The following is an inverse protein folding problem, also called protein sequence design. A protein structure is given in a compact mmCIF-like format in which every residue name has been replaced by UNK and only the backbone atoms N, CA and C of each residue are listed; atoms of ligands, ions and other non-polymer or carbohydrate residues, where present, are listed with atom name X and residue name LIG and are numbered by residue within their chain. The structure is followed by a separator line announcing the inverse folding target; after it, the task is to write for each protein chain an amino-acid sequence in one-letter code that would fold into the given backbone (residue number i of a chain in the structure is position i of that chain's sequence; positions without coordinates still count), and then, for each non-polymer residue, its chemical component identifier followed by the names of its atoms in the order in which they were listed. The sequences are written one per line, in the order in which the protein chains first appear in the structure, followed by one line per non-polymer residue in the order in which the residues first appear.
data_IF_265056813473
#
_entry.id   IF_265056813473
#
_cell.length_a   1.000
_cell.length_b   1.000
_cell.length_c   1.000
_cell.angle_alpha   90.00
_cell.angle_beta   90.00
_cell.angle_gamma   90.00
#
_symmetry.space_group_name_H-M   'P 1'
#
loop_
_entity.id
_entity.type
_entity.pdbx_description
1 polymer ?
#
# COMPACT_ATOMS: atom_id res chain seq x y z
N UNK A 1 45.23 23.42 -1.41
CA UNK A 1 44.18 22.35 -0.44
C UNK A 1 43.95 20.91 -1.24
N UNK A 2 44.15 19.74 -0.63
CA UNK A 2 43.99 18.66 -1.54
C UNK A 2 43.19 17.96 -0.80
N UNK A 3 41.75 17.77 -1.39
CA UNK A 3 40.34 17.42 -0.34
C UNK A 3 40.78 16.05 -0.91
N UNK A 4 41.01 15.27 -0.33
CA UNK A 4 41.00 13.58 0.57
C UNK A 4 39.19 13.31 0.37
N UNK A 5 38.92 12.78 -1.12
CA UNK A 5 37.78 12.02 -1.26
C UNK A 5 38.14 11.02 -0.54
N UNK A 6 37.61 10.31 0.52
CA UNK A 6 37.02 8.87 1.27
C UNK A 6 36.70 7.93 0.21
N UNK A 7 37.01 7.52 -0.99
CA UNK A 7 37.00 6.29 -1.58
C UNK A 7 37.05 4.77 -0.92
N UNK A 8 35.65 4.43 -0.51
CA UNK A 8 36.16 3.08 -0.14
C UNK A 8 35.74 2.07 -0.90
N UNK A 9 37.08 1.27 -1.13
CA UNK A 9 37.24 0.47 -2.40
C UNK A 9 36.16 -1.06 -1.93
N UNK A 10 35.41 -1.16 -2.81
CA UNK A 10 34.52 -2.22 -2.94
C UNK A 10 35.86 -3.39 -2.46
N UNK A 11 35.25 -3.95 -0.72
CA UNK A 11 36.07 -4.96 -0.59
C UNK A 11 36.26 -4.48 1.03
N UNK A 12 36.57 -3.52 1.40
CA UNK A 12 37.04 -2.88 2.87
C UNK A 12 36.01 -2.99 3.44
N UNK A 13 34.47 -3.22 3.15
CA UNK A 13 33.19 -2.63 4.27
C UNK A 13 32.90 -4.29 4.45
N UNK A 14 32.82 -5.23 5.77
CA UNK A 14 32.47 -6.26 5.88
C UNK A 14 30.91 -6.55 5.27
N UNK A 15 31.32 -7.27 4.39
CA UNK A 15 30.23 -7.54 3.46
C UNK A 15 28.76 -8.02 4.80
N UNK A 16 27.54 -6.83 4.53
CA UNK A 16 26.88 -7.29 5.79
C UNK A 16 26.27 -8.58 6.03
N UNK A 17 25.90 -9.04 7.50
CA UNK A 17 25.51 -10.47 7.73
C UNK A 17 24.20 -10.28 7.43
N UNK A 18 24.13 -10.04 6.13
CA UNK A 18 22.66 -10.66 5.89
C UNK A 18 22.11 -12.29 5.90
N UNK A 19 21.10 -12.28 6.51
CA UNK A 19 20.81 -13.56 6.72
C UNK A 19 20.49 -14.47 5.62
N UNK A 20 21.27 -15.55 5.18
CA UNK A 20 20.99 -16.38 4.35
C UNK A 20 19.49 -17.09 4.56
N UNK A 21 18.63 -16.23 4.21
CA UNK A 21 16.95 -16.76 3.73
C UNK A 21 16.68 -17.61 3.26
N UNK A 22 16.05 -18.66 3.45
CA UNK A 22 15.43 -19.64 2.24
C UNK A 22 15.04 -18.89 0.85
N UNK A 23 15.23 -19.43 -0.17
CA UNK A 23 14.64 -18.98 -1.39
C UNK A 23 13.49 -18.30 -1.52
N UNK A 24 12.48 -18.70 -0.33
CA UNK A 24 10.70 -18.89 -0.30
C UNK A 24 10.67 -17.92 0.28
N UNK A 25 11.39 -17.25 1.64
CA UNK A 25 11.16 -15.89 1.73
C UNK A 25 11.54 -14.77 1.33
N UNK A 26 12.89 -14.95 0.32
CA UNK A 26 13.19 -14.08 -0.42
C UNK A 26 12.26 -14.00 -1.78
N UNK A 27 11.91 -14.41 -2.27
CA UNK A 27 10.63 -14.63 -3.41
C UNK A 27 9.42 -14.35 -3.04
N UNK A 28 8.88 -14.48 -1.55
CA UNK A 28 7.78 -14.14 -1.32
C UNK A 28 7.53 -12.59 -0.87
N UNK A 29 8.68 -11.93 -0.08
CA UNK A 29 9.38 -10.97 -0.09
C UNK A 29 9.69 -9.63 -0.75
N UNK A 30 9.69 -10.05 -2.02
CA UNK A 30 10.01 -9.75 -3.22
C UNK A 30 8.93 -9.53 -3.92
N UNK A 31 7.87 -10.30 -4.08
CA UNK A 31 6.30 -10.55 -4.88
C UNK A 31 5.06 -10.04 -4.18
N UNK A 32 5.21 -9.35 -2.94
CA UNK A 32 3.91 -8.86 -1.91
C UNK A 32 3.21 -7.68 -2.47
N UNK A 33 3.64 -7.12 -3.44
CA UNK A 33 2.75 -5.83 -3.89
C UNK A 33 2.05 -6.22 -5.00
N UNK A 34 2.07 -7.25 -5.69
CA UNK A 34 1.19 -8.01 -6.92
C UNK A 34 0.60 -8.85 -5.97
N UNK A 35 1.43 -9.95 -5.13
CA UNK A 35 0.15 -10.55 -4.37
C UNK A 35 -0.53 -9.95 -2.98
N UNK A 36 -0.35 -8.81 -2.93
CA UNK A 36 -0.84 -7.86 -1.87
C UNK A 36 -2.32 -7.77 -2.79
N UNK A 37 -2.41 -6.73 -3.72
CA UNK A 37 -3.29 -6.31 -4.69
C UNK A 37 -4.10 -7.28 -5.70
N UNK A 38 -3.68 -8.46 -5.96
CA UNK A 38 -3.90 -9.75 -6.54
C UNK A 38 -5.19 -10.65 -5.27
N UNK A 39 -4.77 -10.76 -3.80
CA UNK A 39 -5.27 -11.20 -3.17
C UNK A 39 -6.73 -9.84 -2.51
N UNK A 40 -6.57 -8.76 -2.57
CA UNK A 40 -7.24 -7.56 -2.67
C UNK A 40 -8.64 -7.90 -3.73
N UNK A 41 -8.24 -8.19 -4.84
CA UNK A 41 -8.44 -8.26 -6.03
C UNK A 41 -9.63 -9.73 -6.24
N UNK A 42 -9.13 -10.70 -5.38
CA UNK A 42 -9.47 -11.96 -5.39
C UNK A 42 -11.00 -11.68 -4.55
N UNK A 43 -10.22 -11.31 -3.27
CA UNK A 43 -11.46 -10.87 -1.98
C UNK A 43 -12.56 -10.22 -2.32
N UNK A 44 -12.25 -9.24 -3.13
CA UNK A 44 -13.66 -8.38 -3.78
C UNK A 44 -14.40 -9.38 -4.77
N UNK A 45 -13.62 -9.67 -5.50
CA UNK A 45 -14.23 -10.57 -6.87
C UNK A 45 -15.19 -11.80 -6.25
N UNK A 46 -14.78 -12.49 -4.62
CA UNK A 46 -15.21 -13.60 -3.90
C UNK A 46 -16.21 -12.62 -3.50
N UNK A 47 -16.11 -11.90 -2.72
CA UNK A 47 -17.93 -10.90 -1.69
C UNK A 47 -18.81 -10.67 -3.18
N UNK A 48 -18.15 -9.98 -4.30
CA UNK A 48 -19.43 -10.08 -5.66
C UNK A 48 -20.13 -11.20 -5.98
N UNK A 49 -19.15 -12.23 -5.96
CA UNK A 49 -20.23 -13.46 -6.30
C UNK A 49 -20.91 -14.15 -5.15
N UNK A 50 -20.85 -13.72 -4.14
CA UNK A 50 -21.76 -13.93 -3.04
C UNK A 50 -22.85 -12.83 -2.86
N UNK A 51 -22.47 -11.70 -3.26
CA UNK A 51 -23.48 -10.74 -3.91
C UNK A 51 -24.51 -11.17 -4.68
N UNK A 52 -23.83 -11.86 -5.69
CA UNK A 52 -24.88 -12.55 -6.84
C UNK A 52 -25.74 -13.43 -6.26
N UNK A 53 -24.80 -14.46 -5.26
CA UNK A 53 -25.48 -15.65 -4.84
C UNK A 53 -26.69 -15.26 -3.85
N UNK A 54 -26.56 -13.93 -3.17
CA UNK A 54 -27.56 -13.76 -2.27
C UNK A 54 -28.77 -13.03 -3.01
N UNK A 55 -28.83 -12.87 -4.10
CA UNK A 55 -29.88 -12.35 -5.09
C UNK A 55 -29.83 -10.59 -5.05
N UNK A 56 -29.07 -9.68 -4.27
CA UNK A 56 -28.67 -8.41 -4.87
C UNK A 56 -28.14 -7.69 -5.83
N UNK A 57 -27.37 -9.39 -6.95
CA UNK A 57 -26.69 -8.79 -8.11
C UNK A 57 -25.30 -8.40 -7.90
N UNK A 58 -25.40 -6.95 -8.32
CA UNK A 58 -23.95 -6.26 -8.06
C UNK A 58 -23.98 -5.57 -7.01
N UNK A 59 -24.27 -5.36 -6.58
CA UNK A 59 -24.87 -4.49 -4.78
C UNK A 59 -24.15 -4.72 -4.39
N UNK A 60 -22.77 -4.58 -4.30
CA UNK A 60 -22.28 -5.14 -3.11
C UNK A 60 -21.81 -4.52 -1.66
N UNK A 61 -22.24 -3.00 -1.64
CA UNK A 61 -22.75 -2.43 -0.55
C UNK A 61 -23.53 -2.69 -0.04
N UNK A 62 -24.98 -2.39 -0.51
CA UNK A 62 -26.34 -3.18 0.32
C UNK A 62 -26.11 -4.90 0.40
N UNK A 63 -25.51 -5.22 -0.45
CA UNK A 63 -25.31 -7.36 0.39
C UNK A 63 -24.88 -7.18 1.54
N UNK A 64 -23.76 -6.12 1.87
CA UNK A 64 -22.99 -6.16 2.87
C UNK A 64 -23.53 -5.11 4.39
N UNK A 65 -24.79 -4.97 4.11
CA UNK A 65 -25.28 -3.83 4.57
C UNK A 65 -25.98 -4.73 5.92
N UNK A 66 -25.74 -3.92 7.22
CA UNK A 66 -26.20 -4.85 8.20
C UNK A 66 -27.40 -5.01 8.33
N UNK A 67 -28.01 -6.21 9.16
CA UNK A 67 -29.34 -7.05 8.73
C UNK A 67 -30.04 -7.62 7.77
N UNK A 68 -28.55 -7.75 6.59
CA UNK A 68 -28.77 -8.88 5.48
C UNK A 68 -30.08 -9.87 5.80
N UNK A 69 -30.62 -10.46 5.27
CA UNK A 69 -31.34 -11.80 5.48
C UNK A 69 -30.79 -12.82 4.82
N UNK A 70 -29.80 -12.44 4.15
CA UNK A 70 -29.10 -13.61 3.42
C UNK A 70 -27.71 -14.31 3.97
N UNK A 71 -28.03 -14.92 5.34
CA UNK A 71 -27.52 -15.53 6.59
C UNK A 71 -25.83 -16.68 5.32
N UNK A 72 -26.43 -17.34 4.66
CA UNK A 72 -25.21 -18.58 4.05
C UNK A 72 -24.25 -17.61 3.12
N UNK A 73 -24.65 -16.92 2.09
CA UNK A 73 -23.99 -16.11 1.49
C UNK A 73 -23.11 -15.04 2.15
N UNK A 74 -23.90 -14.21 3.24
CA UNK A 74 -22.90 -13.27 4.13
C UNK A 74 -21.68 -13.72 5.04
N UNK A 75 -21.89 -14.97 5.30
CA UNK A 75 -20.62 -15.84 6.18
C UNK A 75 -19.98 -16.57 5.28
N UNK A 76 -20.42 -17.40 4.30
CA UNK A 76 -18.90 -16.63 3.22
C UNK A 76 -18.57 -15.77 2.45
N UNK A 77 -18.83 -14.79 2.52
CA UNK A 77 -18.31 -13.24 2.41
C UNK A 77 -17.54 -12.63 3.44
N UNK A 78 -17.43 -13.05 5.11
CA UNK A 78 -16.27 -13.03 5.84
C UNK A 78 -15.19 -13.56 5.42
N UNK A 79 -14.86 -14.84 4.66
CA UNK A 79 -13.78 -15.51 4.50
C UNK A 79 -13.27 -14.31 3.24
N UNK A 80 -14.04 -14.37 2.49
CA UNK A 80 -13.61 -12.98 1.13
C UNK A 80 -12.98 -12.36 1.34
N UNK A 81 -13.46 -11.17 2.90
CA UNK A 81 -13.11 -10.25 3.50
C UNK A 81 -11.97 -10.37 4.82
N UNK A 82 -11.62 -11.29 4.76
CA UNK A 82 -10.33 -11.94 5.62
C UNK A 82 -9.49 -12.00 4.58
N UNK A 83 -9.79 -12.54 3.43
CA UNK A 83 -8.92 -12.52 2.14
C UNK A 83 -8.55 -11.15 1.79
N UNK A 84 -8.99 -10.18 1.64
CA UNK A 84 -9.15 -8.66 1.32
C UNK A 84 -7.79 -7.86 2.27
N UNK A 85 -8.02 -8.56 3.75
CA UNK A 85 -7.40 -7.88 5.01
C UNK A 85 -5.76 -8.58 4.47
N UNK A 86 -5.82 -9.62 4.16
CA UNK A 86 -4.57 -10.22 3.91
C UNK A 86 -3.55 -9.77 2.73
N UNK A 87 -4.46 -9.39 1.83
CA UNK A 87 -4.32 -8.50 0.72
C UNK A 87 -3.42 -7.59 1.11
N UNK A 88 -3.83 -6.49 2.23
CA UNK A 88 -4.25 -5.36 2.61
C UNK A 88 -2.94 -5.56 3.34
N UNK A 89 -2.68 -6.36 3.98
CA UNK A 89 -1.26 -6.68 4.98
C UNK A 89 -0.09 -7.39 4.16
N UNK A 90 -0.36 -7.37 3.06
CA UNK A 90 0.83 -7.72 2.36
C UNK A 90 1.65 -6.57 1.53
N UNK A 91 0.81 -5.71 0.90
CA UNK A 91 0.51 -4.06 0.55
C UNK A 91 1.51 -3.43 2.22
N UNK A 92 0.94 -3.84 3.10
CA UNK A 92 1.72 -3.19 4.46
C UNK A 92 3.36 -3.84 4.09
N UNK A 93 3.50 -4.92 4.35
CA UNK A 93 5.10 -5.41 4.21
C UNK A 93 5.72 -5.01 2.96
N UNK A 94 4.96 -4.89 1.60
CA UNK A 94 5.76 -4.33 0.55
C UNK A 94 6.27 -2.82 0.91
N UNK A 95 5.54 -2.06 1.96
CA UNK A 95 5.89 -0.58 2.37
C UNK A 95 7.59 -0.85 2.64
N UNK A 96 7.65 -1.33 4.10
CA UNK A 96 8.53 -1.51 4.72
C UNK A 96 9.80 -1.70 3.76
N UNK A 97 9.60 -2.41 2.95
CA UNK A 97 10.70 -2.99 1.87
C UNK A 97 10.87 -1.97 0.89
N UNK A 98 10.12 -1.48 0.11
CA UNK A 98 10.49 -0.26 -0.66
C UNK A 98 10.98 1.21 -0.31
N UNK A 99 10.42 1.57 1.20
CA UNK A 99 10.56 2.59 2.11
C UNK A 99 12.60 2.31 2.51
N UNK A 100 12.92 1.42 2.55
CA UNK A 100 14.08 0.84 2.89
C UNK A 100 15.20 1.07 1.66
N UNK A 101 14.47 0.27 0.72
CA UNK A 101 15.54 0.22 -0.60
C UNK A 101 15.31 1.86 -1.26
N UNK A 102 14.16 2.01 -1.26
CA UNK A 102 13.78 3.70 -1.92
C UNK A 102 14.73 5.03 -1.46
N UNK A 103 15.25 4.50 -0.43
CA UNK A 103 15.95 5.96 0.61
C UNK A 103 17.05 6.32 0.04
N UNK A 104 18.09 5.53 -0.81
CA UNK A 104 18.98 5.90 -1.06
C UNK A 104 18.97 6.01 -2.68
N UNK A 105 18.12 5.40 -3.42
CA UNK A 105 18.54 5.16 -4.79
C UNK A 105 17.38 5.79 -5.22
N UNK A 106 15.97 6.10 -4.72
CA UNK A 106 14.61 6.75 -5.20
C UNK A 106 14.82 8.22 -5.06
N UNK A 107 13.93 8.88 -5.69
CA UNK A 107 13.77 10.47 -5.63
C UNK A 107 12.60 11.09 -4.01
N UNK A 108 12.32 12.08 -4.10
CA UNK A 108 11.58 12.32 -2.33
C UNK A 108 10.26 12.15 -3.05
N UNK A 109 9.31 11.66 -4.56
CA UNK A 109 8.13 11.87 -4.49
C UNK A 109 7.94 10.37 -4.47
N UNK A 110 8.86 9.25 -4.96
CA UNK A 110 8.40 7.45 -4.80
C UNK A 110 8.36 7.30 -3.03
N UNK A 111 9.37 8.14 -2.30
CA UNK A 111 9.27 7.62 -0.53
C UNK A 111 7.96 8.61 -0.11
N UNK A 112 7.79 9.98 -0.82
CA UNK A 112 6.27 10.19 -0.61
C UNK A 112 5.31 9.01 -0.72
N UNK A 113 5.50 8.70 -1.95
CA UNK A 113 4.36 7.76 -2.41
C UNK A 113 4.47 6.22 -1.30
N UNK A 114 5.54 5.80 -1.09
CA UNK A 114 5.83 4.64 -0.37
C UNK A 114 5.01 4.88 1.38
N UNK A 115 5.44 6.14 1.77
CA UNK A 115 4.69 6.62 2.96
C UNK A 115 2.76 6.29 2.65
N UNK A 116 2.45 7.37 1.55
CA UNK A 116 0.96 7.42 1.13
C UNK A 116 0.73 5.94 1.35
N UNK A 117 1.14 4.54 0.88
CA UNK A 117 0.93 3.93 0.57
C UNK A 117 0.43 2.87 2.23
N UNK A 118 1.55 3.07 2.65
CA UNK A 118 1.63 2.58 4.44
C UNK A 118 0.27 3.57 4.76
N UNK A 119 0.10 4.45 5.07
CA UNK A 119 -1.14 5.57 5.60
C UNK A 119 -2.97 4.47 4.47
N UNK A 120 -2.27 4.36 3.05
CA UNK A 120 -3.56 3.81 2.44
C UNK A 120 -4.16 2.50 3.08
N UNK A 121 -2.76 1.59 3.10
CA UNK A 121 -3.36 0.07 3.73
C UNK A 121 -3.45 0.06 4.88
N UNK A 122 -3.33 0.91 5.98
CA UNK A 122 -3.84 1.35 7.64
C UNK A 122 -5.24 1.74 7.42
N UNK A 123 -5.54 2.87 6.94
CA UNK A 123 -6.97 3.37 6.78
C UNK A 123 -7.54 2.31 6.04
N UNK A 124 -7.76 1.38 5.11
CA UNK A 124 -7.92 0.20 4.69
C UNK A 124 -8.11 -0.30 5.48
N UNK A 125 -7.40 -1.10 6.54
CA UNK A 125 -7.28 -2.21 7.34
C UNK A 125 -8.05 -2.08 7.98
N UNK A 126 -8.35 -0.88 8.86
CA UNK A 126 -9.21 0.04 9.85
C UNK A 126 -10.83 -0.70 9.29
N UNK A 127 -11.34 -0.04 8.28
CA UNK A 127 -11.95 0.27 7.23
C UNK A 127 -12.55 -1.94 7.30
N UNK A 128 -11.73 -2.32 7.45
CA UNK A 128 -12.44 -3.81 6.71
C UNK A 128 -12.30 -4.62 7.75
N UNK A 129 -11.94 -4.11 8.87
CA UNK A 129 -12.33 -4.99 10.46
C UNK A 129 -13.32 -4.27 10.85
N UNK A 130 -13.65 -2.84 10.61
CA UNK A 130 -15.22 -2.86 10.84
C UNK A 130 -16.42 -3.39 9.97
N UNK A 131 -15.90 -3.27 9.36
CA UNK A 131 -16.91 -4.46 8.08
C UNK A 131 -17.11 -5.64 8.60
N UNK A 132 -15.66 -6.27 8.89
CA UNK A 132 -15.81 -7.96 9.57
C UNK A 132 -16.46 -8.08 10.99
N UNK A 133 -16.50 -6.62 11.69
CA UNK A 133 -17.46 -6.81 13.10
C UNK A 133 -19.15 -6.20 12.66
N UNK A 134 -18.76 -5.82 11.87
CA UNK A 134 -20.53 -5.70 11.04
C UNK A 134 -21.05 -6.83 10.56
N UNK A 135 -20.06 -8.27 9.82
CA UNK A 135 -20.83 -9.19 9.24
C UNK A 135 -20.79 -9.92 10.24
N UNK A 136 -20.14 -10.15 11.19
CA UNK A 136 -20.12 -11.25 12.58
C UNK A 136 -21.19 -10.75 13.01
N UNK A 137 -21.62 -9.81 13.51
CA UNK A 137 -22.90 -9.08 14.29
C UNK A 137 -24.21 -9.75 13.70
N UNK A 138 -24.19 -9.61 12.14
CA UNK A 138 -25.26 -9.76 11.37
C UNK A 138 -25.57 -11.53 11.20
N UNK A 139 -24.08 -12.40 11.32
CA UNK A 139 -24.35 -14.18 11.55
C UNK A 139 -24.73 -14.16 12.92
N UNK A 140 -24.13 -13.60 13.79
CA UNK A 140 -24.89 -13.91 15.22
C UNK A 140 -26.32 -13.53 15.65
N UNK A 141 -26.52 -12.68 14.94
CA UNK A 141 -28.05 -11.76 14.96
C UNK A 141 -29.33 -12.82 14.92
N UNK A 142 -28.65 -13.40 13.36
CA UNK A 142 -29.86 -14.72 12.97
C UNK A 142 -29.45 -15.99 13.85
N UNK A 143 -28.07 -16.39 14.32
CA UNK A 143 -28.32 -17.78 14.64
C UNK A 143 -28.78 -17.52 16.78
N UNK A 144 -29.21 -16.60 16.62
CA UNK A 144 -29.99 -16.44 18.07
C UNK A 144 -29.28 -16.09 19.32
N UNK A 145 -28.02 -15.47 18.63
CA UNK A 145 -27.28 -15.30 20.37
C UNK A 145 -27.16 -13.78 20.84
N UNK A 146 -28.34 -13.29 19.94
CA UNK A 146 -28.91 -11.78 19.91
C UNK A 146 -28.57 -10.90 21.17
N UNK A 147 -27.60 -10.54 21.90
CA UNK A 147 -27.55 -9.35 22.96
C UNK A 147 -28.87 -8.44 23.12
N UNK A 148 -29.54 -9.51 23.83
CA UNK A 148 -30.74 -8.80 24.39
C UNK A 148 -30.66 -7.98 25.17
N UNK A 149 -30.76 -6.52 25.13
CA UNK A 149 -31.26 -5.56 26.19
C UNK A 149 -30.50 -3.91 26.02
N UNK A 150 -29.40 -4.22 24.74
CA UNK A 150 -28.95 -2.59 24.47
C UNK A 150 -29.19 -2.85 22.78
N UNK A 151 -29.66 -1.26 22.76
CA UNK A 151 -29.65 -0.80 21.18
C UNK A 151 -28.87 -0.78 20.53
N UNK A 152 -27.94 -2.04 19.82
CA UNK A 152 -26.39 -2.37 19.13
C UNK A 152 -27.21 -2.27 17.76
N UNK A 153 -28.13 -1.67 17.56
CA UNK A 153 -28.61 -2.05 15.66
C UNK A 153 -28.06 -0.55 15.64
N UNK A 154 -28.06 0.62 16.12
CA UNK A 154 -27.52 1.98 15.71
C UNK A 154 -25.98 1.74 16.09
N UNK A 155 -25.58 1.40 16.90
CA UNK A 155 -23.81 0.73 16.99
C UNK A 155 -23.47 0.34 15.35
N UNK A 156 -23.96 -0.81 15.37
CA UNK A 156 -23.39 -1.91 13.64
C UNK A 156 -24.15 -0.77 12.71
N UNK A 157 -25.02 -0.37 12.98
CA UNK A 157 -24.92 0.52 11.50
C UNK A 157 -23.95 1.69 11.61
N UNK A 158 -23.63 2.51 12.65
CA UNK A 158 -22.34 3.40 12.52
C UNK A 158 -21.08 2.58 12.31
N UNK A 159 -20.57 1.39 12.72
CA UNK A 159 -19.36 0.56 12.67
C UNK A 159 -19.51 0.34 10.93
N UNK A 160 -20.58 -0.20 9.96
CA UNK A 160 -21.25 -0.41 8.91
C UNK A 160 -20.71 1.26 8.06
N UNK A 161 -21.08 2.38 8.23
CA UNK A 161 -21.00 3.35 7.25
C UNK A 161 -19.46 3.70 7.84
N UNK A 162 -18.62 3.88 9.51
CA UNK A 162 -17.61 4.20 9.02
C UNK A 162 -16.77 3.15 8.67
N UNK A 163 -16.86 1.97 8.30
CA UNK A 163 -16.40 1.13 7.59
C UNK A 163 -15.88 1.43 6.46
N UNK A 164 -17.23 1.63 5.64
CA UNK A 164 -17.26 1.72 4.11
C UNK A 164 -16.93 3.20 3.64
N UNK A 165 -17.02 4.03 4.90
CA UNK A 165 -16.46 5.50 4.65
C UNK A 165 -14.89 5.36 4.68
N UNK A 166 -14.13 4.55 5.70
CA UNK A 166 -12.43 4.65 5.76
C UNK A 166 -11.68 3.68 4.53
N UNK A 167 -12.38 2.29 4.20
CA UNK A 167 -12.70 2.00 3.00
C UNK A 167 -12.45 2.54 1.82
N UNK A 168 -13.21 3.78 1.35
CA UNK A 168 -13.24 4.25 0.31
C UNK A 168 -12.08 5.69 0.11
N UNK A 169 -11.87 6.33 2.04
CA UNK A 169 -10.36 7.08 1.82
C UNK A 169 -9.38 6.33 1.57
N UNK A 170 -9.37 4.98 2.07
CA UNK A 170 -8.22 4.20 2.04
C UNK A 170 -7.78 3.67 0.35
N UNK A 171 -8.61 3.81 -0.39
CA UNK A 171 -8.36 3.25 -2.11
C UNK A 171 -8.54 4.65 -2.36
N UNK A 172 -8.61 6.11 -1.90
CA UNK A 172 -8.38 7.08 -2.93
C UNK A 172 -6.65 7.29 -2.70
N UNK A 173 -6.22 6.96 -1.46
CA UNK A 173 -4.83 7.07 -0.91
C UNK A 173 -4.01 5.99 -1.24
N UNK A 174 -4.67 4.69 -1.64
CA UNK A 174 -3.55 3.48 -2.39
C UNK A 174 -3.52 4.53 -3.80
N UNK A 175 -4.69 4.61 -4.71
CA UNK A 175 -4.46 5.54 -5.69
C UNK A 175 -3.45 6.88 -5.82
N UNK A 176 -3.50 7.35 -5.06
CA UNK A 176 -2.12 8.34 -4.93
C UNK A 176 -0.97 7.99 -4.48
N UNK A 177 -0.54 7.08 -3.77
CA UNK A 177 0.66 6.22 -3.38
C UNK A 177 0.89 5.26 -4.67
N UNK A 178 0.11 4.52 -5.44
CA UNK A 178 0.64 3.63 -6.78
C UNK A 178 0.84 5.44 -7.92
N UNK A 179 0.18 6.40 -8.03
CA UNK A 179 0.44 7.23 -8.97
C UNK A 179 1.72 7.70 -8.40
N UNK A 180 1.89 8.57 -7.03
CA UNK A 180 3.27 8.67 -6.34
C UNK A 180 4.43 7.22 -7.09
N UNK A 181 4.10 6.85 -6.43
CA UNK A 181 5.57 5.52 -6.84
C UNK A 181 5.68 5.38 -8.40
N UNK A 182 4.91 5.25 -9.19
CA UNK A 182 5.11 4.93 -10.41
C UNK A 182 5.67 6.17 -10.91
N UNK A 183 5.38 7.25 -10.75
CA UNK A 183 5.31 8.61 -11.50
C UNK A 183 7.13 9.07 -10.96
N UNK A 184 7.18 8.69 -9.79
CA UNK A 184 8.69 8.94 -9.44
C UNK A 184 9.83 8.37 -8.66
N UNK A 185 9.41 7.07 -9.64
CA UNK A 185 10.35 5.73 -9.46
C UNK A 185 11.08 6.09 -11.01
N UNK A 186 12.49 5.70 -11.18
CA UNK A 186 13.47 6.25 -12.18
C UNK A 186 13.23 4.74 -13.04
N UNK A 187 12.70 3.53 -12.58
CA UNK A 187 12.39 2.77 -13.67
C UNK A 187 11.19 2.45 -13.75
N UNK A 188 10.51 3.43 -14.12
CA UNK A 188 8.89 2.86 -13.66
C UNK A 188 7.96 2.50 -15.21
N UNK A 189 7.09 1.99 -14.98
CA UNK A 189 6.38 1.81 -16.44
C UNK A 189 6.08 2.43 -17.15
N UNK A 190 5.31 3.23 -17.22
CA UNK A 190 4.86 4.40 -17.91
C UNK A 190 3.81 5.33 -16.92
N UNK A 191 4.13 6.58 -17.10
CA UNK A 191 3.62 7.76 -15.91
C UNK A 191 2.07 7.39 -16.22
N UNK A 192 1.72 7.33 -17.94
CA UNK A 192 0.16 6.95 -18.05
C UNK A 192 -0.61 6.07 -17.09
N UNK A 193 0.05 4.90 -16.42
CA UNK A 193 -0.15 4.15 -15.33
C UNK A 193 -0.91 4.47 -14.32
N UNK A 194 -0.16 5.52 -14.02
CA UNK A 194 0.21 5.92 -12.81
C UNK A 194 -0.79 6.80 -12.68
N UNK A 195 -1.23 7.49 -13.80
CA UNK A 195 -2.36 8.95 -13.57
C UNK A 195 -3.89 7.55 -13.88
N UNK A 196 -3.59 6.52 -14.16
CA UNK A 196 -5.15 5.53 -14.52
C UNK A 196 -5.07 5.37 -13.32
N UNK A 197 -4.57 4.98 -12.54
CA UNK A 197 -4.31 4.40 -11.41
C UNK A 197 -5.02 5.48 -10.54
N UNK A 198 -4.92 6.65 -10.19
CA UNK A 198 -4.82 7.27 -9.69
C UNK A 198 -6.73 8.24 -9.78
N UNK A 199 -6.58 7.72 -11.26
CA UNK A 199 -8.03 8.62 -11.53
C UNK A 199 -9.22 6.90 -11.35
N UNK A 200 -9.28 5.74 -11.44
CA UNK A 200 -9.84 4.67 -10.99
C UNK A 200 -10.10 4.48 -9.85
N UNK A 201 -8.87 4.83 -8.90
CA UNK A 201 -9.31 4.86 -7.31
C UNK A 201 -9.97 5.85 -6.63
N UNK A 202 -9.66 6.76 -7.24
CA UNK A 202 -10.64 8.00 -6.60
C UNK A 202 -12.17 8.47 -7.24
N UNK A 203 -12.15 7.78 -8.49
CA UNK A 203 -13.64 6.95 -8.71
C UNK A 203 -14.48 6.10 -7.92
N UNK A 204 -13.75 5.22 -7.79
CA UNK A 204 -14.24 3.92 -6.96
C UNK A 204 -14.69 4.55 -5.45
N UNK A 205 -13.66 5.20 -5.15
CA UNK A 205 -14.07 6.03 -3.87
C UNK A 205 -14.78 6.66 -3.88
N UNK A 206 -15.14 7.57 -4.89
CA UNK A 206 -16.56 8.88 -4.81
C UNK A 206 -17.83 7.65 -4.69
N UNK A 207 -17.62 7.05 -5.79
CA UNK A 207 -18.68 5.69 -5.87
C UNK A 207 -19.13 5.44 -5.17
N UNK A 208 -18.30 4.90 -3.63
CA UNK A 208 -18.17 4.07 -2.46
C UNK A 208 -19.10 5.27 -1.70
N UNK A 209 -18.65 6.05 -1.47
CA UNK A 209 -19.64 7.44 -0.70
C UNK A 209 -20.39 7.83 -1.46
N UNK A 210 -20.90 8.00 -2.39
CA UNK A 210 -22.13 8.21 -2.90
C UNK A 210 -23.22 7.32 -3.10
N UNK A 211 -22.81 6.09 -3.17
CA UNK A 211 -23.68 4.20 -3.30
C UNK A 211 -24.17 4.34 -1.68
N UNK A 212 -23.46 5.30 -0.46
CA UNK A 212 -23.57 5.10 0.84
C UNK A 212 -24.72 6.44 1.35
N UNK A 213 -24.22 7.70 0.48
CA UNK A 213 -25.28 9.00 0.16
C UNK A 213 -26.63 8.47 0.25
N UNK A 214 -26.62 7.96 -1.11
CA UNK A 214 -28.01 7.58 -1.70
C UNK A 214 -27.87 5.77 -2.19
N UNK A 215 -28.62 5.31 -1.03
CA UNK A 215 -28.89 3.93 -0.81
C UNK A 215 -29.98 3.58 -1.88
N UNK A 216 -30.71 4.72 -1.99
CA UNK A 216 -31.73 4.45 -3.00
C UNK A 216 -31.70 3.95 -4.54
N UNK A 217 -30.23 4.80 -4.77
CA UNK A 217 -29.93 4.32 -6.31
C UNK A 217 -28.99 3.10 -6.41
N UNK A 218 -29.74 1.97 -6.97
CA UNK A 218 -29.24 0.60 -6.92
C UNK A 218 -28.12 0.73 -8.07
N UNK A 219 -28.10 1.85 -8.78
CA UNK A 219 -27.30 2.09 -9.87
C UNK A 219 -25.84 2.70 -9.68
N UNK A 220 -25.64 3.59 -8.38
CA UNK A 220 -24.14 3.67 -8.16
C UNK A 220 -23.52 2.59 -6.87
N UNK A 221 -24.10 1.64 -6.64
CA UNK A 221 -23.42 0.43 -6.15
C UNK A 221 -23.06 -0.52 -7.07
N UNK A 222 -23.88 -0.55 -7.66
CA UNK A 222 -23.83 -1.05 -9.05
C UNK A 222 -22.36 -0.95 -9.91
N UNK A 223 -22.44 0.55 -9.98
CA UNK A 223 -21.28 1.05 -10.60
C UNK A 223 -20.11 1.06 -9.85
N UNK A 224 -20.12 1.36 -8.46
CA UNK A 224 -19.29 1.03 -8.00
C UNK A 224 -18.64 -0.17 -7.68
N UNK A 225 -19.53 -0.75 -7.88
CA UNK A 225 -18.78 -2.50 -7.79
C UNK A 225 -18.10 -2.99 -9.50
N UNK A 226 -18.60 -2.65 -10.32
CA UNK A 226 -17.81 -2.63 -11.52
C UNK A 226 -16.47 -1.65 -11.32
N UNK A 227 -16.48 -0.52 -11.36
CA UNK A 227 -15.11 -0.03 -11.22
C UNK A 227 -14.30 -0.56 -10.22
N UNK A 228 -14.29 -0.89 -8.97
CA UNK A 228 -13.50 -1.14 -7.91
C UNK A 228 -12.93 -2.47 -8.77
N UNK A 229 -13.67 -3.34 -9.38
CA UNK A 229 -13.35 -4.92 -10.05
C UNK A 229 -12.20 -3.99 -11.28
N UNK A 230 -12.42 -3.17 -11.71
CA UNK A 230 -11.31 -2.82 -13.02
C UNK A 230 -10.18 -2.04 -12.21
N UNK A 231 -10.45 -1.27 -10.99
CA UNK A 231 -9.54 -0.64 -10.44
C UNK A 231 -8.40 -1.55 -9.94
N UNK A 232 -8.94 -2.85 -9.38
CA UNK A 232 -8.48 -3.73 -8.79
C UNK A 232 -7.02 -4.60 -9.69
N UNK A 233 -8.05 -4.55 -10.62
CA UNK A 233 -7.16 -5.75 -12.11
C UNK A 233 -6.58 -4.72 -12.48
N UNK A 234 -6.63 -3.18 -13.27
CA UNK A 234 -5.60 -2.24 -13.26
C UNK A 234 -4.23 -2.23 -12.76
N UNK A 235 -4.88 -2.26 -11.30
CA UNK A 235 -3.30 -1.84 -9.84
C UNK A 235 -2.75 -3.37 -10.05
N UNK A 236 -3.08 -4.56 -10.42
CA UNK A 236 -2.61 -5.79 -9.88
C UNK A 236 -1.87 -6.27 -11.05
N UNK A 237 -2.23 -5.69 -12.45
CA UNK A 237 -1.63 -5.79 -13.78
C UNK A 237 -0.32 -4.82 -13.60
N UNK A 238 -0.63 -3.05 -13.03
CA UNK A 238 0.25 -2.38 -13.30
C UNK A 238 1.67 -3.18 -11.89
N UNK A 239 0.98 -3.67 -10.49
CA UNK A 239 1.73 -4.20 -9.88
C UNK A 239 2.85 -5.19 -10.25
N UNK A 240 2.25 -6.09 -10.84
CA UNK A 240 2.91 -7.11 -11.59
C UNK A 240 4.19 -7.10 -12.46
N UNK A 241 3.83 -6.13 -13.28
CA UNK A 241 4.90 -5.08 -14.07
C UNK A 241 5.69 -4.70 -13.40
N UNK A 242 5.60 -3.37 -12.76
CA UNK A 242 6.24 -2.51 -11.99
C UNK A 242 7.49 -3.36 -11.10
N UNK A 243 6.79 -4.72 -10.04
CA UNK A 243 7.23 -5.28 -9.17
C UNK A 243 8.74 -6.14 -9.63
N UNK A 244 8.12 -6.45 -11.49
CA UNK A 244 9.15 -7.36 -11.60
C UNK A 244 10.53 -6.97 -12.35
N UNK A 245 9.89 -4.99 -12.79
CA UNK A 245 11.23 -4.20 -13.57
C UNK A 245 11.97 -3.58 -11.73
N UNK A 246 11.64 -3.14 -11.02
CA UNK A 246 12.19 -3.06 -9.42
C UNK A 246 12.87 -4.34 -9.29
N UNK A 247 12.64 -5.26 -9.21
CA UNK A 247 13.41 -6.67 -8.87
C UNK A 247 14.42 -6.83 -10.32
N UNK A 248 14.51 -6.13 -11.33
CA UNK A 248 15.34 -6.17 -12.58
C UNK A 248 16.58 -5.23 -12.33
N UNK A 249 16.35 -4.12 -11.54
CA UNK A 249 16.53 -3.16 -11.11
C UNK A 249 17.70 -2.67 -10.38
N UNK A 250 17.16 -3.46 -9.62
CA UNK A 250 18.04 -4.03 -8.15
C UNK A 250 19.74 -4.38 -8.43
N UNK A 251 20.11 -3.24 -8.49
CA UNK A 251 21.70 -3.29 -8.13
C UNK A 251 21.49 -3.59 -7.09
N UNK A 252 22.34 -4.80 -6.55
CA UNK A 252 22.87 -4.85 -5.03
C UNK A 252 24.17 -3.83 -4.89
N UNK A 253 23.62 -2.70 -4.11
CA UNK A 253 24.61 -1.76 -3.60
C UNK A 253 25.08 -2.43 -2.57
N UNK A 254 26.80 -3.24 -2.75
CA UNK A 254 27.12 -3.35 -1.59
C UNK A 254 27.13 -1.96 -0.81
N UNK A 255 27.13 -2.66 0.86
CA UNK A 255 27.47 -1.33 1.59
C UNK A 255 28.42 -0.68 1.29
N UNK A 256 29.46 -0.98 0.71
CA UNK A 256 30.51 -0.15 0.62
C UNK A 256 30.12 1.31 -1.12
N UNK A 257 29.42 0.56 -1.40
CA UNK A 257 28.35 1.44 -2.79
C UNK A 257 27.39 2.86 -1.90
N UNK A 258 26.89 1.59 -1.10
CA UNK A 258 26.03 2.70 0.08
C UNK A 258 26.98 4.09 0.98
N UNK A 259 27.85 3.74 1.56
CA UNK A 259 28.98 3.92 2.24
C UNK A 259 29.54 4.95 1.23
N UNK A 260 29.96 4.93 -0.22
CA UNK A 260 30.19 6.24 -1.14
C UNK A 260 29.23 7.00 -1.16
N UNK A 261 28.12 6.16 -1.73
CA UNK A 261 27.49 7.90 -1.91
C UNK A 261 26.90 8.93 -0.53
N UNK A 262 27.03 8.03 0.29
CA UNK A 262 26.80 8.94 2.07
C UNK A 262 27.48 9.83 1.89
N UNK A 263 28.99 9.36 1.03
CA UNK A 263 30.28 10.58 1.59
C UNK A 263 30.21 11.18 0.68
N UNK A 264 30.01 10.99 -0.52
CA UNK A 264 29.72 11.77 -2.23
C UNK A 264 28.68 12.71 -1.50
N UNK A 265 27.44 12.54 -1.16
CA UNK A 265 26.61 13.23 -0.65
C UNK A 265 26.86 14.63 0.55
N UNK A 266 27.90 13.70 1.62
CA UNK A 266 27.79 14.52 2.97
C UNK A 266 29.10 15.23 2.22
N UNK A 267 30.41 14.90 1.03
CA UNK A 267 31.43 15.96 0.91
C UNK A 267 30.47 17.18 -0.37
N UNK A 268 29.51 16.93 -1.27
CA UNK A 268 28.86 17.83 -1.62
C UNK A 268 27.70 18.70 -0.60
N UNK A 269 27.57 18.29 0.69
CA UNK A 269 26.69 19.32 1.58
C UNK A 269 28.07 20.17 2.19
N UNK A 270 29.42 20.08 2.05
CA UNK A 270 30.26 20.42 2.74
C UNK A 270 30.74 21.35 1.31
N UNK A 271 30.26 21.44 -0.04
CA UNK A 271 30.37 22.74 -0.82
C UNK A 271 30.02 23.73 -0.46
N UNK A 272 28.50 23.35 0.26
CA UNK A 272 27.63 24.64 0.26
C UNK A 272 27.82 25.37 1.43
N UNK A 273 28.59 24.97 3.07
CA UNK A 273 28.84 25.07 3.87
C UNK A 273 30.37 26.34 4.04
N UNK A 274 30.31 27.11 4.51
CA UNK A 274 31.22 28.20 4.90
C UNK A 274 32.48 27.42 4.74
N UNK A 275 33.67 27.65 4.51
CA UNK A 275 34.70 27.11 4.11
C UNK A 275 35.16 26.17 5.35
N UNK A 276 35.27 25.39 5.52
CA UNK A 276 36.29 24.65 6.86
C UNK A 276 38.16 25.66 6.66
N UNK A 277 37.89 26.77 7.18
CA UNK A 277 39.41 27.46 6.93
C UNK A 277 40.26 26.44 8.20
N UNK A 278 41.39 25.87 7.60
CA UNK A 278 42.03 24.93 8.14
C UNK A 278 42.76 25.87 8.57
N UNK A 279 43.21 26.38 9.86
CA UNK A 279 44.10 27.39 10.86
C UNK A 279 45.70 26.66 10.63
N UNK A 280 46.07 27.24 9.98
CA UNK A 280 47.50 27.22 9.22
C UNK A 280 48.38 27.28 10.50
N UNK A 281 49.28 25.94 10.66
CA UNK A 281 50.50 25.93 11.41
C UNK A 281 51.31 25.09 10.28
N UNK A 282 51.60 25.68 9.41
CA UNK A 282 53.20 25.66 8.50
C UNK A 282 53.98 26.32 9.14
N UNK A 283 54.60 25.96 10.36
CA UNK A 283 56.01 26.76 10.87
C UNK A 283 56.89 26.66 9.45
N UNK A 284 57.40 27.83 9.54
CA UNK A 284 58.63 28.35 8.38
C UNK A 284 59.58 27.47 8.85
N UNK A 285 60.19 27.11 7.67
CA UNK A 285 61.33 26.55 7.15
C UNK A 285 62.59 27.39 7.38
N UNK A 286 63.14 28.15 8.42
CA UNK A 286 64.22 29.63 8.47
C UNK A 286 65.23 28.80 7.32
N UNK A 287 65.61 29.34 6.63
CA UNK A 287 66.85 29.75 5.87
C UNK A 287 67.59 30.30 6.47
N UNK A 288 68.94 29.83 6.85
CA UNK A 288 70.00 30.38 6.75
C UNK A 288 71.20 28.46 7.09
#
# INVERSE_FOLDING_TARGET
MMYFTYVVRPGDAPEGRGPSHPLFFEKFLANNLKLGFGLILLGFIGTLLCSISAGYGLQVIKFLSPFNDATIPTSVSFVFIMILIIGVLCLNVSTVLMDDDGSISQTRGYRAGCKALGQGTLVTLLGLILLIVTIYSNISYYEGNALKGINLNSIIECLFYSGIGLTSIGITLLGLAVFLIEVYSNDGTREMMGFASLGLCKLSGLLMIAALIFPSFKFLDTLFSIVVVLTFSHITAWASVFETIAMKSNIKMTQSAVRNEYYKSRNALAYFGPPVVAEGSYAQQGTM
#
